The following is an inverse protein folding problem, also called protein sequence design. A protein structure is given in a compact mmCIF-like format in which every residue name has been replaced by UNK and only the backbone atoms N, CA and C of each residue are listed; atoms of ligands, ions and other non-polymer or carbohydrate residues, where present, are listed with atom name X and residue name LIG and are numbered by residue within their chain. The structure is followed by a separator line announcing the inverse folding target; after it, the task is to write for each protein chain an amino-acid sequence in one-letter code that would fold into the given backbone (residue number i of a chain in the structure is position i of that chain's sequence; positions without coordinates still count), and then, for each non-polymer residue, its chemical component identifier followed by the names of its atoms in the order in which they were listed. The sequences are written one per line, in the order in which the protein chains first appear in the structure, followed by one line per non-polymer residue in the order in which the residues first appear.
data_IF_221104973696
#
_entry.id   IF_221104973696
#
_cell.length_a   1.000
_cell.length_b   1.000
_cell.length_c   1.000
_cell.angle_alpha   90.00
_cell.angle_beta   90.00
_cell.angle_gamma   90.00
#
_symmetry.space_group_name_H-M   'P 1'
#
loop_
_entity.id
_entity.type
_entity.pdbx_description
1 polymer ?
#
# COMPACT_ATOMS: atom_id res chain seq x y z
N UNK A 1 -0.64 9.13 1.60
CA UNK A 1 -0.37 9.25 2.93
C UNK A 1 0.75 9.74 2.98
N UNK A 2 0.81 10.81 3.62
CA UNK A 2 1.92 11.39 4.53
C UNK A 2 3.25 10.98 4.79
N UNK A 3 4.39 10.91 4.11
CA UNK A 3 6.19 10.65 4.87
C UNK A 3 5.80 10.50 6.11
N UNK A 4 5.63 9.24 7.03
CA UNK A 4 5.86 9.12 8.39
C UNK A 4 7.12 9.52 8.73
N UNK A 5 6.93 10.42 9.29
CA UNK A 5 8.39 11.23 9.80
C UNK A 5 9.19 10.08 11.16
N UNK A 6 10.27 9.98 11.30
CA UNK A 6 10.86 9.05 11.52
C UNK A 6 11.15 9.06 13.21
N UNK A 7 9.61 9.57 13.61
CA UNK A 7 9.45 9.66 15.03
C UNK A 7 9.03 7.84 16.00
N UNK A 8 9.37 8.16 17.35
CA UNK A 8 9.33 7.18 18.13
C UNK A 8 7.95 6.77 17.81
N UNK A 9 6.69 7.61 17.96
CA UNK A 9 5.51 7.38 18.37
C UNK A 9 5.62 6.64 16.40
N UNK A 10 5.75 6.95 15.22
CA UNK A 10 5.44 6.62 14.17
C UNK A 10 5.93 4.80 14.18
N UNK A 11 6.94 4.64 14.75
CA UNK A 11 7.60 3.33 15.02
C UNK A 11 6.49 2.14 15.73
N UNK A 12 6.59 2.55 16.78
CA UNK A 12 5.24 1.94 18.04
C UNK A 12 4.36 1.90 17.16
N UNK A 13 3.65 2.53 16.42
CA UNK A 13 2.29 2.31 15.78
C UNK A 13 2.31 1.82 14.74
N UNK A 14 3.24 1.50 13.96
CA UNK A 14 4.02 0.63 12.58
C UNK A 14 3.90 -0.77 13.05
N UNK A 15 4.55 -0.97 14.59
CA UNK A 15 4.37 -2.22 15.50
C UNK A 15 3.06 -2.94 15.77
N UNK A 16 2.36 -1.96 16.01
CA UNK A 16 1.09 -2.02 16.64
C UNK A 16 0.19 -2.88 15.68
N UNK A 17 0.33 -1.74 14.22
CA UNK A 17 -0.40 -2.28 13.08
C UNK A 17 -0.54 -3.43 12.39
N UNK A 18 0.41 -4.41 12.67
CA UNK A 18 0.88 -6.07 13.25
C UNK A 18 1.29 -6.59 11.30
N UNK A 19 0.65 -5.53 10.22
CA UNK A 19 0.92 -6.11 8.71
C UNK A 19 2.36 -6.66 8.20
N UNK A 20 3.46 -6.07 8.87
CA UNK A 20 4.49 -6.22 9.12
C UNK A 20 4.79 -7.77 9.51
N UNK A 21 4.09 -8.48 10.33
CA UNK A 21 4.40 -9.79 10.86
C UNK A 21 3.75 -10.48 9.54
N UNK A 22 3.10 -10.22 8.21
CA UNK A 22 2.83 -11.00 7.10
C UNK A 22 3.87 -10.36 5.98
N UNK A 23 4.38 -9.54 6.35
CA UNK A 23 5.59 -8.93 5.56
C UNK A 23 4.91 -8.60 3.75
N UNK A 24 3.95 -7.75 4.44
CA UNK A 24 3.32 -6.31 3.83
C UNK A 24 3.97 -5.08 4.09
N UNK A 25 3.20 -4.62 3.10
CA UNK A 25 3.39 -2.61 3.18
C UNK A 25 2.62 -1.86 3.24
N UNK A 26 2.15 -1.19 3.42
CA UNK A 26 0.93 -0.07 3.97
C UNK A 26 0.10 0.09 2.80
N UNK A 27 0.75 0.44 1.67
CA UNK A 27 -0.06 0.09 0.70
C UNK A 27 -0.84 -0.85 -0.41
N UNK A 28 -0.73 -2.14 0.57
CA UNK A 28 -0.85 -3.26 0.36
C UNK A 28 -2.45 -3.74 0.78
N UNK A 29 -2.68 -2.77 1.68
CA UNK A 29 -3.81 -3.07 2.38
C UNK A 29 -4.92 -2.02 2.55
N UNK A 30 -4.42 -1.23 1.48
CA UNK A 30 -5.35 -0.11 0.84
C UNK A 30 -6.76 -0.32 0.83
N UNK A 31 -7.66 -0.25 0.91
CA UNK A 31 -9.25 -0.34 0.34
C UNK A 31 -9.14 -0.16 -1.16
N UNK A 32 -9.64 -0.91 -2.02
CA UNK A 32 -9.44 -1.06 -3.20
C UNK A 32 -10.67 0.06 -4.12
N UNK A 33 -10.93 0.46 -3.92
CA UNK A 33 -11.47 2.55 -4.24
C UNK A 33 -11.31 2.36 -5.81
N UNK A 34 -12.30 2.57 -6.88
CA UNK A 34 -11.72 2.98 -7.93
C UNK A 34 -10.45 3.80 -8.57
N UNK A 35 -10.38 4.64 -7.85
CA UNK A 35 -9.03 5.59 -7.91
C UNK A 35 -7.50 4.30 -7.78
N UNK A 36 -8.04 3.50 -6.56
CA UNK A 36 -6.79 2.58 -5.76
C UNK A 36 -6.57 1.51 -7.10
N UNK A 37 -8.14 1.08 -7.51
CA UNK A 37 -7.64 0.32 -8.70
C UNK A 37 -7.35 0.13 -9.71
N UNK A 38 -7.08 1.74 -10.64
CA UNK A 38 -7.07 2.31 -11.56
C UNK A 38 -5.37 2.51 -11.12
N UNK A 39 -5.14 3.06 -10.43
CA UNK A 39 -3.33 3.55 -9.58
C UNK A 39 -3.04 2.16 -9.56
N UNK A 40 -3.34 0.91 -9.34
CA UNK A 40 -2.63 -0.81 -9.29
C UNK A 40 -2.69 -1.29 -11.05
N UNK A 41 -3.70 -0.82 -11.68
CA UNK A 41 -3.51 -0.92 -12.67
C UNK A 41 -2.38 -0.24 -13.90
N UNK A 42 -1.89 0.77 -13.25
CA UNK A 42 -0.69 1.98 -13.44
C UNK A 42 0.62 1.15 -13.65
N UNK A 43 0.44 0.56 -12.29
CA UNK A 43 1.84 0.03 -11.96
C UNK A 43 2.41 -0.77 -12.97
N UNK A 44 4.19 -0.38 -13.02
CA UNK A 44 4.71 -1.12 -13.52
C UNK A 44 4.85 -3.09 -13.25
N UNK A 45 4.34 -3.24 -14.46
CA UNK A 45 4.01 -5.13 -13.96
C UNK A 45 5.36 -5.86 -13.22
N UNK A 46 6.66 -5.46 -13.00
CA UNK A 46 7.30 -5.80 -11.95
C UNK A 46 6.88 -5.38 -10.36
N UNK A 47 6.01 -4.46 -10.63
CA UNK A 47 6.38 -4.14 -9.40
C UNK A 47 4.60 -4.94 -9.20
N UNK A 48 3.59 -4.60 -9.84
CA UNK A 48 2.43 -5.47 -9.84
C UNK A 48 2.60 -7.12 -9.22
N UNK A 49 3.67 -7.82 -9.78
CA UNK A 49 3.98 -8.99 -9.66
C UNK A 49 4.18 -9.18 -8.17
N UNK A 50 5.15 -8.32 -7.73
CA UNK A 50 6.08 -7.95 -6.36
C UNK A 50 5.18 -8.16 -5.18
N UNK A 51 4.01 -6.94 -5.69
CA UNK A 51 2.56 -6.76 -4.79
C UNK A 51 1.99 -8.02 -4.69
N UNK A 52 1.87 -8.68 -5.68
CA UNK A 52 1.23 -10.23 -5.67
C UNK A 52 1.63 -10.97 -5.11
N UNK A 53 2.84 -11.28 -5.22
CA UNK A 53 3.40 -12.27 -4.09
C UNK A 53 3.45 -11.70 -2.67
N UNK A 54 3.50 -10.62 -1.67
CA UNK A 54 3.33 -9.96 -0.84
C UNK A 54 1.67 -10.48 -0.45
N UNK A 55 0.98 -9.95 -1.13
CA UNK A 55 -0.59 -10.31 -0.90
C UNK A 55 -0.61 -12.40 -0.47
N UNK A 56 -0.15 -12.78 -1.85
CA UNK A 56 -0.58 -14.20 -1.59
C UNK A 56 0.16 -14.92 -0.36
N UNK A 57 1.38 -14.52 0.25
CA UNK A 57 2.42 -14.25 1.44
C UNK A 57 1.35 -14.75 2.52
N UNK A 58 0.46 -12.95 2.46
CA UNK A 58 -0.20 -12.60 3.64
C UNK A 58 -1.54 -14.03 3.90
N UNK A 59 -1.89 -13.92 2.62
CA UNK A 59 -3.47 -15.02 2.25
C UNK A 59 -2.57 -16.28 2.72
N UNK A 60 -1.69 -16.73 3.03
CA UNK A 60 -1.16 -18.33 3.12
C UNK A 60 -0.71 -18.37 4.35
N UNK A 61 -0.32 -17.17 5.25
CA UNK A 61 -0.08 -16.72 6.50
C UNK A 61 -1.39 -16.60 7.59
N UNK A 62 -2.67 -16.26 6.67
CA UNK A 62 -3.99 -16.02 7.20
C UNK A 62 -4.73 -17.26 6.74
N UNK A 63 -4.12 -18.30 5.89
CA UNK A 63 -4.88 -19.21 6.29
C UNK A 63 -4.52 -20.52 7.20
N UNK A 64 -3.49 -20.33 7.57
CA UNK A 64 -2.65 -21.30 8.11
C UNK A 64 -2.75 -20.69 9.86
N UNK A 65 -3.18 -19.56 10.11
CA UNK A 65 -2.99 -18.93 11.14
C UNK A 65 -1.65 -18.66 11.63
N UNK A 66 -0.64 -18.46 10.88
CA UNK A 66 1.10 -18.24 11.19
C UNK A 66 1.17 -16.85 11.04
N UNK A 67 2.35 -16.68 11.40
CA UNK A 67 2.68 -15.35 11.25
C UNK A 67 4.08 -15.73 10.34
N UNK A 68 5.09 -14.81 9.84
CA UNK A 68 6.61 -15.00 9.23
C UNK A 68 7.37 -15.18 10.14
N UNK A 69 8.81 -15.87 10.39
CA UNK A 69 9.69 -15.58 10.72
C UNK A 69 10.53 -13.68 10.99
N UNK A 70 10.78 -14.08 11.93
CA UNK A 70 10.74 -12.33 12.58
C UNK A 70 11.69 -11.76 11.79
N UNK A 71 12.84 -12.53 10.69
CA UNK A 71 14.18 -11.76 10.22
C UNK A 71 13.39 -11.63 8.75
N UNK A 72 12.25 -11.94 8.25
CA UNK A 72 10.87 -11.90 7.31
C UNK A 72 10.29 -10.59 7.39
N UNK A 73 9.97 -10.31 8.50
CA UNK A 73 8.84 -8.64 8.77
C UNK A 73 9.56 -7.80 8.11
N UNK A 74 8.35 -6.71 7.40
CA UNK A 74 8.52 -5.51 7.12
C UNK A 74 9.13 -4.98 7.60
N UNK A 75 10.54 -4.35 7.48
CA UNK A 75 10.98 -3.16 8.62
C UNK A 75 10.28 -1.84 8.31
N UNK A 76 10.68 -0.94 9.05
CA UNK A 76 9.51 0.26 9.32
C UNK A 76 10.49 1.02 8.38
N UNK A 77 11.46 1.10 7.76
CA UNK A 77 12.27 2.11 6.59
C UNK A 77 12.25 1.51 5.26
N UNK A 78 11.89 0.63 5.14
CA UNK A 78 11.50 -0.44 4.11
C UNK A 78 9.98 -0.50 3.66
N UNK A 79 8.95 0.20 4.48
CA UNK A 79 7.53 0.28 4.57
C UNK A 79 7.45 1.31 3.66
N UNK A 80 7.46 1.61 2.16
CA UNK A 80 7.67 2.60 1.08
C UNK A 80 6.49 2.58 0.15
N UNK A 81 5.97 4.06 0.22
CA UNK A 81 4.50 4.46 -0.03
C UNK A 81 3.99 4.59 -1.97
N UNK A 82 4.99 2.66 -2.36
CA UNK A 82 4.93 2.74 -3.85
C UNK A 82 3.68 3.15 -4.94
N UNK A 83 2.61 2.98 -4.24
CA UNK A 83 0.99 3.33 -4.99
C UNK A 83 0.65 4.79 -4.95
N UNK A 84 1.56 5.62 -3.96
CA UNK A 84 1.26 7.25 -4.27
C UNK A 84 0.88 8.37 -4.87
N UNK A 85 2.31 8.35 -5.93
CA UNK A 85 2.42 8.82 -7.49
C UNK A 85 1.03 8.29 -8.16
N UNK A 86 1.39 7.38 -8.56
CA UNK A 86 0.22 6.94 -9.20
C UNK A 86 -1.62 7.28 -8.96
N UNK A 87 -1.93 7.03 -7.36
CA UNK A 87 -3.38 8.03 -6.96
C UNK A 87 -3.36 8.98 -6.96
N UNK A 88 -2.39 9.84 -6.76
CA UNK A 88 -2.29 11.16 -7.09
C UNK A 88 -2.79 11.66 -8.52
N UNK A 89 -2.14 11.07 -9.26
CA UNK A 89 -2.01 11.14 -10.65
C UNK A 89 -3.55 10.71 -11.03
N UNK A 90 -4.37 9.59 -10.95
CA UNK A 90 -5.84 9.76 -10.75
C UNK A 90 -6.58 10.28 -10.14
N UNK A 91 -6.29 11.02 -8.93
CA UNK A 91 -6.74 11.84 -8.28
C UNK A 91 -7.09 13.05 -9.08
N UNK A 92 -5.94 13.69 -9.48
CA UNK A 92 -6.06 15.08 -10.46
C UNK A 92 -6.76 14.70 -11.64
N UNK A 93 -6.52 13.76 -12.49
CA UNK A 93 -7.57 13.70 -13.44
C UNK A 93 -8.48 13.31 -13.17
N UNK A 94 -9.17 13.13 -12.31
CA UNK A 94 -10.51 12.81 -11.90
C UNK A 94 -11.28 14.40 -11.09
N UNK A 95 -10.02 15.21 -10.71
CA UNK A 95 -10.50 16.34 -10.19
C UNK A 95 -10.83 17.14 -11.42
N UNK A 96 -9.93 17.63 -12.12
CA UNK A 96 -10.31 17.75 -13.57
C UNK A 96 -11.37 17.57 -14.31
N UNK A 97 -11.81 16.05 -14.99
CA UNK A 97 -12.84 15.91 -15.21
C UNK A 97 -13.79 16.39 -14.69
N UNK A 98 -14.57 16.48 -13.21
CA UNK A 98 -15.18 16.78 -12.35
C UNK A 98 -15.54 18.74 -12.42
N UNK A 99 -14.33 19.07 -12.46
CA UNK A 99 -14.06 20.78 -12.98
C UNK A 99 -14.53 21.38 -14.28
N UNK A 100 -14.09 20.06 -15.32
CA UNK A 100 -14.20 20.62 -16.66
C UNK A 100 -16.59 20.24 -16.63
N UNK A 101 -16.97 19.19 -16.27
CA UNK A 101 -18.36 18.57 -16.16
C UNK A 101 -18.52 19.99 -15.14
N UNK A 102 -18.55 20.59 -14.39
CA UNK A 102 -18.75 22.20 -13.82
C UNK A 102 -19.18 22.85 -14.21
N UNK A 103 -18.04 23.40 -15.58
CA UNK A 103 -17.76 24.89 -16.07
C UNK A 103 -18.09 24.84 -17.87
N UNK A 104 -18.66 23.75 -18.16
CA UNK A 104 -19.14 23.16 -19.17
C UNK A 104 -20.02 22.66 -19.07
#
# INVERSE_FOLDING_TARGET
YRQVTNTSWARFLFKQRGYNKLGLLAHDILNETPVVAEAIRRLPKEVQDVRNYRILRAVQCSITHTILPQNEWTKFDDDVAYLEPFIKEVEAEEAEKKEWYRTH
#
